data_IF_999241013195
#
_entry.id   IF_999241013195
#
_cell.length_a   1.000
_cell.length_b   1.000
_cell.length_c   1.000
_cell.angle_alpha   90.00
_cell.angle_beta   90.00
_cell.angle_gamma   90.00
#
_symmetry.space_group_name_H-M   'P 1'
#
loop_
_entity.id
_entity.type
_entity.pdbx_description
1 polymer ?
#
# COMPACT_ATOMS: atom_id res chain seq x y z
N UNK A 1 30.80 -22.41 43.70
CA UNK A 1 30.35 -23.04 43.01
C UNK A 1 28.73 -22.97 42.78
N UNK A 2 28.12 -22.43 43.42
CA UNK A 2 26.56 -21.87 42.49
C UNK A 2 25.97 -21.17 41.27
N UNK A 3 26.92 -20.09 41.53
CA UNK A 3 26.78 -19.04 40.93
C UNK A 3 27.20 -19.16 39.22
N UNK A 4 28.00 -20.16 39.12
CA UNK A 4 28.56 -20.50 37.81
C UNK A 4 27.80 -21.46 36.86
N UNK A 5 26.79 -22.55 37.52
CA UNK A 5 25.97 -23.17 37.37
C UNK A 5 24.67 -22.88 36.60
N UNK A 6 24.55 -21.44 37.77
CA UNK A 6 23.34 -20.93 37.18
C UNK A 6 23.63 -19.71 35.28
N UNK A 7 24.83 -19.74 35.85
CA UNK A 7 25.40 -18.80 34.49
C UNK A 7 25.18 -19.64 32.93
N UNK A 8 25.79 -20.87 33.62
CA UNK A 8 25.90 -22.31 32.31
C UNK A 8 24.07 -22.56 32.08
N UNK A 9 23.22 -22.62 32.77
CA UNK A 9 21.87 -23.35 32.79
C UNK A 9 21.11 -22.06 31.68
N UNK A 10 21.20 -20.81 31.92
CA UNK A 10 20.75 -19.51 31.24
C UNK A 10 21.44 -19.25 29.72
N UNK A 11 23.00 -19.53 29.57
CA UNK A 11 23.50 -19.65 28.46
C UNK A 11 22.82 -21.17 27.34
N UNK A 12 22.93 -22.63 28.35
CA UNK A 12 21.93 -23.53 27.78
C UNK A 12 20.51 -23.08 27.42
N UNK A 13 19.56 -22.82 27.95
CA UNK A 13 18.21 -22.15 27.97
C UNK A 13 18.58 -20.45 26.83
N UNK A 14 19.56 -19.69 26.62
CA UNK A 14 19.58 -19.16 25.23
C UNK A 14 19.30 -20.10 24.06
N UNK A 15 20.37 -21.32 24.04
CA UNK A 15 20.76 -22.10 22.38
C UNK A 15 20.07 -22.94 22.15
N UNK A 16 18.75 -23.46 23.59
CA UNK A 16 17.51 -24.09 23.13
C UNK A 16 16.16 -23.34 22.81
N UNK A 17 16.23 -21.90 22.99
CA UNK A 17 15.34 -21.31 22.53
C UNK A 17 15.80 -20.55 20.80
N UNK A 18 16.45 -21.31 20.54
CA UNK A 18 16.61 -21.12 18.91
C UNK A 18 15.60 -21.23 18.14
N UNK A 19 15.10 -20.58 17.71
CA UNK A 19 13.60 -20.67 16.80
C UNK A 19 14.12 -20.40 15.92
N UNK A 20 14.51 -21.33 14.83
CA UNK A 20 14.16 -21.46 13.52
C UNK A 20 13.63 -20.23 12.89
N UNK A 21 14.11 -18.79 12.37
CA UNK A 21 13.30 -17.84 11.72
C UNK A 21 12.77 -18.47 10.58
N UNK A 22 11.46 -18.98 10.16
CA UNK A 22 10.55 -18.92 9.09
C UNK A 22 11.20 -18.40 8.19
N UNK A 23 11.98 -19.10 7.26
CA UNK A 23 13.27 -18.56 6.26
C UNK A 23 11.70 -17.89 4.97
N UNK A 24 11.78 -16.65 4.58
CA UNK A 24 11.26 -15.81 4.11
C UNK A 24 11.17 -14.71 3.45
N UNK A 25 12.84 -15.45 2.78
CA UNK A 25 13.04 -14.40 1.84
C UNK A 25 13.39 -14.26 0.64
N UNK A 26 12.25 -14.91 0.24
CA UNK A 26 10.84 -14.82 -0.83
C UNK A 26 9.75 -13.62 -0.79
N UNK A 27 9.65 -13.68 0.85
CA UNK A 27 8.69 -12.13 0.72
C UNK A 27 9.21 -11.15 1.14
N UNK A 28 10.40 -10.57 0.14
CA UNK A 28 11.09 -9.23 -0.28
C UNK A 28 10.23 -8.99 -1.28
N UNK A 29 10.25 -7.40 -0.31
CA UNK A 29 8.61 -6.24 -0.99
C UNK A 29 9.08 -5.68 -1.95
N UNK A 30 10.70 -5.67 -1.92
CA UNK A 30 11.23 -4.95 -3.13
C UNK A 30 10.99 -6.24 -4.78
N UNK A 31 11.51 -7.45 -4.53
CA UNK A 31 11.89 -8.31 -5.35
C UNK A 31 9.82 -8.46 -5.83
N UNK A 32 9.16 -8.16 -4.97
CA UNK A 32 7.78 -8.80 -5.83
C UNK A 32 6.84 -7.47 -5.56
N UNK A 33 7.77 -6.43 -6.10
CA UNK A 33 7.17 -4.85 -6.77
C UNK A 33 7.11 -5.23 -8.52
N UNK A 34 5.99 -4.64 -8.88
CA UNK A 34 5.65 -4.78 -10.28
C UNK A 34 6.62 -4.17 -11.06
N UNK A 35 7.13 -5.18 -12.42
CA UNK A 35 8.20 -4.78 -13.09
C UNK A 35 7.77 -4.16 -14.30
N UNK A 36 6.38 -3.31 -14.67
CA UNK A 36 6.12 -2.67 -15.89
C UNK A 36 6.74 -1.11 -15.02
N UNK A 37 6.84 -1.04 -16.30
CA UNK A 37 6.99 0.72 -16.65
C UNK A 37 6.53 1.45 -15.97
N UNK A 38 6.59 2.77 -15.17
CA UNK A 38 5.52 3.77 -14.44
C UNK A 38 5.06 4.14 -15.63
N UNK A 39 5.07 4.65 -16.24
CA UNK A 39 4.03 5.48 -17.34
C UNK A 39 3.20 4.04 -17.22
N UNK A 40 3.38 2.84 -17.67
CA UNK A 40 2.47 2.15 -18.03
C UNK A 40 1.34 1.63 -16.73
N UNK A 41 2.06 1.83 -15.24
CA UNK A 41 1.22 1.56 -14.55
C UNK A 41 0.70 2.79 -13.91
N UNK A 42 0.89 4.08 -14.57
CA UNK A 42 -0.09 5.53 -14.48
C UNK A 42 -1.29 5.19 -15.51
N UNK A 43 -1.11 4.68 -16.79
CA UNK A 43 -2.17 4.78 -17.50
C UNK A 43 -3.23 3.05 -17.01
N UNK A 44 -2.76 2.33 -16.06
CA UNK A 44 -3.57 1.63 -15.90
C UNK A 44 -4.36 1.95 -14.77
N UNK A 45 -3.63 2.40 -13.56
CA UNK A 45 -4.21 3.15 -12.30
C UNK A 45 -5.43 3.82 -13.28
N UNK A 46 -5.16 5.20 -13.75
CA UNK A 46 -5.72 5.99 -14.18
C UNK A 46 -6.84 5.74 -15.22
N UNK A 47 -6.82 4.38 -15.79
CA UNK A 47 -8.31 3.77 -16.43
C UNK A 47 -9.12 3.05 -15.41
N UNK A 48 -8.73 2.98 -13.81
CA UNK A 48 -9.71 2.11 -13.39
C UNK A 48 -10.15 3.52 -12.92
N UNK A 49 -9.28 4.26 -11.78
CA UNK A 49 -9.54 5.78 -11.58
C UNK A 49 -10.78 6.55 -12.43
N UNK A 50 -10.33 6.73 -13.54
CA UNK A 50 -11.53 7.48 -14.53
C UNK A 50 -12.80 6.78 -14.34
N UNK A 51 -12.97 5.38 -14.46
CA UNK A 51 -14.20 5.03 -14.32
C UNK A 51 -15.01 5.71 -13.18
N UNK A 52 -14.56 5.88 -12.43
CA UNK A 52 -15.10 6.96 -11.04
C UNK A 52 -14.98 8.11 -11.38
N UNK A 53 -13.92 9.27 -11.64
CA UNK A 53 -13.97 10.34 -11.79
C UNK A 53 -12.70 10.91 -12.63
N UNK A 54 -12.81 11.20 -13.91
CA UNK A 54 -12.41 11.52 -14.86
C UNK A 54 -11.27 12.85 -14.56
N UNK A 55 -11.55 13.62 -13.59
CA UNK A 55 -11.06 14.78 -12.84
C UNK A 55 -9.61 14.85 -12.14
N UNK A 56 -8.87 13.52 -12.57
CA UNK A 56 -7.95 12.81 -11.71
C UNK A 56 -6.74 12.47 -12.34
N UNK A 57 -5.43 13.05 -12.02
CA UNK A 57 -4.55 13.25 -12.91
C UNK A 57 -3.30 11.94 -12.46
N UNK A 58 -2.89 11.37 -12.62
CA UNK A 58 -2.19 9.84 -11.93
C UNK A 58 -0.42 10.12 -12.61
N UNK A 59 0.47 10.39 -11.33
CA UNK A 59 1.76 9.92 -11.93
C UNK A 59 2.27 9.16 -10.51
N UNK A 60 3.26 7.93 -11.59
CA UNK A 60 3.81 7.29 -10.70
C UNK A 60 5.52 7.61 -10.22
N UNK A 61 5.85 7.44 -9.43
CA UNK A 61 7.25 7.98 -8.72
C UNK A 61 7.95 6.82 -7.78
N UNK A 62 8.52 5.98 -8.20
CA UNK A 62 9.00 4.92 -7.58
C UNK A 62 9.87 5.22 -6.86
N UNK A 63 10.26 6.75 -6.65
CA UNK A 63 11.17 7.23 -5.32
C UNK A 63 10.72 7.39 -3.78
N UNK A 64 9.16 7.27 -4.15
CA UNK A 64 8.14 7.14 -2.88
C UNK A 64 8.09 6.16 -2.47
N UNK A 65 8.65 4.90 -3.24
CA UNK A 65 8.38 3.65 -2.35
C UNK A 65 10.14 3.29 -1.39
N UNK A 66 9.66 3.75 0.10
CA UNK A 66 10.61 4.18 0.87
C UNK A 66 10.26 3.60 2.09
N UNK A 67 11.57 2.65 2.68
CA UNK A 67 11.52 1.66 3.97
C UNK A 67 10.50 0.91 3.43
N UNK A 68 10.64 0.07 2.14
CA UNK A 68 9.84 -1.09 1.99
C UNK A 68 8.15 -0.95 1.76
N UNK A 69 8.13 0.29 1.43
CA UNK A 69 6.21 0.91 1.68
C UNK A 69 5.61 1.54 0.82
N UNK A 70 5.06 1.13 -0.12
CA UNK A 70 3.97 2.26 -0.55
C UNK A 70 3.51 3.19 -0.27
N UNK A 71 3.50 4.50 -0.59
CA UNK A 71 3.32 5.66 -0.46
C UNK A 71 2.46 6.26 -1.67
N UNK A 72 1.93 7.04 -1.51
CA UNK A 72 1.21 8.68 -2.15
C UNK A 72 0.76 9.78 -2.09
N UNK A 73 0.85 10.53 -2.53
CA UNK A 73 0.24 12.03 -2.49
C UNK A 73 -0.88 12.72 -3.27
N UNK A 74 -1.60 13.18 -1.71
CA UNK A 74 -2.67 13.78 -3.23
C UNK A 74 -2.51 15.26 -2.86
N UNK A 75 -2.60 15.85 -3.92
CA UNK A 75 -2.76 17.45 -4.51
C UNK A 75 -3.74 17.97 -5.12
N UNK A 76 -4.49 18.77 -4.86
CA UNK A 76 -5.24 19.98 -5.87
C UNK A 76 -4.86 21.08 -6.42
N UNK A 77 -4.66 20.65 -7.55
CA UNK A 77 -4.16 21.62 -8.35
C UNK A 77 -4.85 22.11 -9.82
N UNK A 78 -5.71 23.35 -10.14
CA UNK A 78 -6.72 23.82 -11.03
C UNK A 78 -7.96 22.81 -11.20
N UNK A 79 -8.67 22.78 -10.02
CA UNK A 79 -9.47 22.10 -9.47
C UNK A 79 -9.52 20.28 -10.18
N UNK A 80 -8.11 19.79 -9.96
CA UNK A 80 -8.23 18.57 -10.59
C UNK A 80 -7.39 17.68 -9.65
N UNK A 81 -8.04 15.98 -9.28
CA UNK A 81 -6.69 16.08 -8.24
C UNK A 81 -5.44 15.29 -8.78
N UNK A 82 -4.44 15.54 -8.22
CA UNK A 82 -3.31 14.95 -8.87
C UNK A 82 -3.09 13.76 -7.43
N UNK A 83 -2.75 12.98 -8.17
CA UNK A 83 -2.30 11.28 -6.93
C UNK A 83 -0.92 11.26 -7.60
N UNK A 84 0.30 11.39 -6.88
CA UNK A 84 1.52 10.68 -6.97
C UNK A 84 1.56 9.64 -5.90
N UNK A 85 2.26 8.48 -7.07
CA UNK A 85 2.28 7.30 -6.00
C UNK A 85 3.36 6.20 -6.07
N UNK A 86 3.91 5.62 -5.60
CA UNK A 86 4.94 4.51 -5.90
C UNK A 86 4.75 3.71 -6.73
N UNK A 87 3.30 3.14 -6.89
CA UNK A 87 3.08 2.13 -7.69
C UNK A 87 1.44 2.41 -8.56
N UNK A 88 1.15 1.99 -9.20
CA UNK A 88 0.06 1.58 -9.39
C UNK A 88 -1.22 1.58 -9.01
N UNK A 89 -0.74 0.45 -7.74
CA UNK A 89 -1.62 0.10 -6.69
C UNK A 89 -1.82 0.96 -5.66
N UNK A 90 -0.62 1.78 -5.25
CA UNK A 90 -0.89 2.74 -4.60
C UNK A 90 -2.07 4.09 -4.75
N UNK A 91 -1.28 4.26 -6.39
CA UNK A 91 -2.72 5.39 -7.08
C UNK A 91 -3.77 5.14 -6.51
N UNK A 92 -4.56 4.05 -7.14
CA UNK A 92 -5.57 3.59 -6.84
C UNK A 92 -6.13 3.67 -5.58
N UNK A 93 -4.96 3.21 -4.76
CA UNK A 93 -5.38 3.07 -3.23
C UNK A 93 -5.25 4.52 -2.42
N UNK A 94 -4.57 5.04 -2.71
CA UNK A 94 -4.79 6.89 -2.69
C UNK A 94 -6.17 7.24 -3.24
N UNK A 95 -6.34 7.21 -4.62
CA UNK A 95 -8.11 7.25 -4.91
C UNK A 95 -9.09 6.77 -3.92
N UNK A 96 -8.74 5.50 -3.78
CA UNK A 96 -9.61 5.02 -2.66
C UNK A 96 -9.67 5.45 -1.27
N UNK A 97 -8.80 6.06 -0.72
CA UNK A 97 -8.19 6.83 0.31
C UNK A 97 -9.09 8.59 0.21
N UNK A 98 -9.25 8.85 -0.69
CA UNK A 98 -9.74 10.04 -0.82
C UNK A 98 -11.53 10.34 -1.26
N UNK A 99 -11.41 9.05 -1.78
CA UNK A 99 -13.07 8.65 -1.67
C UNK A 99 -13.73 8.79 -0.48
N UNK A 100 -12.76 7.79 0.55
CA UNK A 100 -13.47 7.52 1.70
C UNK A 100 -13.49 8.95 2.70
N UNK A 101 -12.57 9.81 2.76
CA UNK A 101 -11.87 10.96 3.53
C UNK A 101 -12.66 11.90 3.30
N UNK A 102 -12.12 12.63 1.87
CA UNK A 102 -13.10 13.84 1.06
C UNK A 102 -14.41 13.79 0.75
N UNK A 103 -14.72 12.38 -0.16
CA UNK A 103 -16.17 12.48 -0.42
C UNK A 103 -17.41 11.55 0.13
N UNK A 104 -16.86 11.11 1.15
CA UNK A 104 -17.76 9.96 1.70
C UNK A 104 -18.60 8.76 1.27
N UNK A 105 -17.50 8.69 0.52
CA UNK A 105 -17.72 7.50 -0.79
C UNK A 105 -17.53 6.39 -0.03
N UNK A 106 -17.88 4.75 -0.87
CA UNK A 106 -16.99 3.68 -0.60
C UNK A 106 -17.58 2.53 -1.72
N UNK A 107 -16.18 1.49 -1.72
CA UNK A 107 -16.99 0.80 -2.51
C UNK A 107 -16.63 -0.32 -2.15
N UNK A 108 -17.24 -1.45 -2.52
CA UNK A 108 -17.71 -2.70 -1.55
C UNK A 108 -18.25 -3.82 -2.45
N UNK A 109 -17.97 -5.28 -2.78
CA UNK A 109 -18.66 -6.33 -3.14
C UNK A 109 -20.15 -5.54 -3.72
N UNK A 110 -21.26 -5.34 -2.63
CA UNK A 110 -22.67 -5.08 -2.93
C UNK A 110 -23.03 -3.06 -3.09
N UNK A 111 -22.10 -2.83 -2.65
CA UNK A 111 -22.47 -1.36 -2.93
C UNK A 111 -21.43 -0.27 -2.80
N UNK A 112 -21.83 0.28 -3.86
CA UNK A 112 -20.89 0.91 -4.61
C UNK A 112 -21.39 2.96 -4.58
N UNK A 113 -21.07 3.67 -3.86
CA UNK A 113 -21.58 4.67 -3.28
C UNK A 113 -20.00 5.80 -3.96
N UNK A 114 -19.94 6.49 -5.09
CA UNK A 114 -18.89 7.21 -5.51
C UNK A 114 -19.33 9.14 -5.42
N UNK A 115 -19.81 9.33 -4.60
CA UNK A 115 -20.26 11.19 -5.14
C UNK A 115 -19.48 11.65 -5.91
N UNK A 116 -20.14 12.41 -6.93
CA UNK A 116 -19.65 13.31 -7.52
C UNK A 116 -19.92 14.50 -7.43
N UNK A 117 -19.40 15.70 -6.81
CA UNK A 117 -19.28 17.25 -6.50
C UNK A 117 -18.92 18.18 -7.45
N UNK A 118 -19.73 18.84 -7.91
CA UNK A 118 -19.72 19.99 -8.67
C UNK A 118 -17.92 19.97 -8.54
N UNK A 119 -17.60 20.41 -7.34
CA UNK A 119 -16.14 21.00 -7.09
C UNK A 119 -15.61 19.68 -6.39
N UNK A 120 -14.32 19.30 -6.56
CA UNK A 120 -13.47 18.21 -5.77
C UNK A 120 -12.91 18.98 -4.59
N UNK A 121 -13.21 18.18 -3.54
CA UNK A 121 -12.77 18.60 -2.48
C UNK A 121 -11.28 18.79 -1.77
N UNK A 122 -10.31 19.88 -1.24
CA UNK A 122 -9.03 20.07 -1.42
C UNK A 122 -8.32 19.12 -0.73
N UNK A 123 -7.57 18.54 -1.39
CA UNK A 123 -6.75 17.36 -0.48
C UNK A 123 -4.80 17.67 -0.63
N UNK A 124 -4.42 17.57 0.33
CA UNK A 124 -2.86 18.23 0.66
C UNK A 124 -2.39 17.06 1.26
N UNK A 125 -1.49 15.50 1.14
CA UNK A 125 -1.51 15.11 2.31
C UNK A 125 -0.43 13.67 1.60
N UNK A 126 0.19 13.57 2.06
CA UNK A 126 1.51 12.04 1.78
C UNK A 126 1.05 10.92 2.86
N UNK A 127 0.40 9.74 2.42
CA UNK A 127 0.29 8.94 3.06
C UNK A 127 1.45 7.65 2.80
N UNK A 128 2.11 6.83 3.79
CA UNK A 128 2.68 6.06 3.50
C UNK A 128 2.45 4.42 4.06
N UNK A 129 2.17 3.53 3.63
CA UNK A 129 1.05 1.92 3.61
C UNK A 129 2.17 1.94 5.44
N UNK A 130 1.35 1.32 6.02
CA UNK A 130 1.62 1.00 7.93
C UNK A 130 2.24 -0.53 7.14
N UNK A 131 1.59 -1.13 6.04
CA UNK A 131 2.41 -2.85 6.08
C UNK A 131 3.15 -2.49 4.97
N UNK A 132 4.11 -3.67 4.88
CA UNK A 132 4.86 -4.31 3.72
C UNK A 132 4.02 -5.07 2.64
N UNK A 133 2.88 -5.54 2.92
CA UNK A 133 2.61 -6.21 1.53
C UNK A 133 0.89 -6.11 2.47
N UNK A 134 -0.14 -5.85 1.33
CA UNK A 134 -1.51 -5.99 1.57
C UNK A 134 -1.94 -7.29 0.66
N UNK A 135 -2.53 -8.28 1.34
CA UNK A 135 -2.86 -9.26 0.85
C UNK A 135 -4.03 -9.98 0.39
N UNK A 136 -4.50 -10.82 -0.79
CA UNK A 136 -6.39 -10.43 -1.07
C UNK A 136 -6.35 -12.13 -1.69
N UNK A 137 -7.38 -12.86 -1.20
CA UNK A 137 -7.49 -13.82 -2.07
C UNK A 137 -7.06 -15.30 -1.32
N UNK A 138 -8.29 -16.04 -0.65
CA UNK A 138 -7.23 -17.55 -0.73
C UNK A 138 -7.70 -18.94 -1.66
N UNK A 139 -7.23 -19.71 -1.29
CA UNK A 139 -6.74 -20.61 -2.03
C UNK A 139 -8.59 -21.58 -2.76
N UNK A 140 -9.11 -21.32 -1.94
CA UNK A 140 -10.56 -21.76 -2.28
C UNK A 140 -11.48 -20.76 -2.86
N UNK A 141 -11.06 -18.96 -3.06
CA UNK A 141 -11.35 -18.67 -3.59
C UNK A 141 -11.81 -18.46 -5.48
N UNK A 142 -11.23 -19.24 -5.61
CA UNK A 142 -10.75 -19.75 -6.84
C UNK A 142 -11.61 -21.10 -7.78
N UNK A 143 -12.38 -21.60 -6.33
CA UNK A 143 -13.30 -23.00 -6.99
C UNK A 143 -14.59 -22.58 -7.07
#
# INVERSE_FOLDING_TARGET
MRAVAVLLSLLVCWDMLGATPLHLDYLDPVKLQTRISPDEQAKAAAAVIHRYEPRVDVEIDPLLFQQNKDAFSLRMLEGRLNIKASSGVAAVWGFNYYLKKYLGGHVSWRIQRVPRPVDLPAANETVTANDRFRYYQNVYSLL
#
